data_IF_995306743450
#
_entry.id   IF_995306743450
#
_cell.length_a   1.000
_cell.length_b   1.000
_cell.length_c   1.000
_cell.angle_alpha   90.00
_cell.angle_beta   90.00
_cell.angle_gamma   90.00
#
_symmetry.space_group_name_H-M   'P 1'
#
loop_
_entity.id
_entity.type
_entity.pdbx_description
1 polymer ?
#
# COMPACT_ATOMS: atom_id res chain seq x y z
N UNK A 1 17.28 -8.56 -1.81
CA UNK A 1 16.16 -7.48 -2.12
C UNK A 1 15.46 -7.88 -2.59
N UNK A 2 13.95 -7.68 -2.19
CA UNK A 2 12.86 -7.89 -3.02
C UNK A 2 12.12 -6.75 -3.82
N UNK A 3 11.51 -6.92 -4.75
CA UNK A 3 10.94 -5.76 -5.18
C UNK A 3 9.57 -5.49 -4.39
N UNK A 4 9.47 -4.05 -4.36
CA UNK A 4 8.63 -3.15 -4.02
C UNK A 4 7.10 -2.57 -4.27
N UNK A 5 6.05 -2.93 -4.51
CA UNK A 5 4.86 -2.05 -4.96
C UNK A 5 4.04 -1.35 -4.12
N UNK A 6 4.68 0.16 -4.55
CA UNK A 6 3.86 0.97 -3.54
C UNK A 6 2.14 1.32 -4.35
N UNK A 7 1.37 1.26 -3.84
CA UNK A 7 0.00 1.56 -3.63
C UNK A 7 -0.45 2.74 -2.86
N UNK A 8 -0.53 3.67 -4.09
CA UNK A 8 -1.62 5.21 -3.34
C UNK A 8 -3.09 4.91 -3.37
N UNK A 9 -3.56 5.18 -2.80
CA UNK A 9 -5.08 5.24 -2.76
C UNK A 9 -5.28 3.59 -2.41
N UNK A 10 -5.68 2.79 -1.52
CA UNK A 10 -6.45 2.13 -0.86
C UNK A 10 -8.13 1.28 -1.32
N UNK A 11 -7.99 1.80 -2.71
CA UNK A 11 -9.32 1.22 -3.30
C UNK A 11 -9.34 0.18 -3.70
N UNK A 12 -10.46 -0.60 -4.04
CA UNK A 12 -10.96 -1.72 -4.75
C UNK A 12 -10.02 -1.97 -6.06
N UNK A 13 -9.86 -1.12 -6.49
CA UNK A 13 -8.84 -0.98 -7.99
C UNK A 13 -7.61 -1.09 -7.94
N UNK A 14 -7.34 -0.51 -7.07
CA UNK A 14 -5.56 -0.68 -6.56
C UNK A 14 -5.35 -1.75 -5.81
N UNK A 15 -6.46 -2.35 -4.97
CA UNK A 15 -5.94 -3.60 -4.47
C UNK A 15 -6.11 -4.94 -5.40
N UNK A 16 -7.00 -4.60 -6.65
CA UNK A 16 -6.92 -5.55 -7.29
C UNK A 16 -6.05 -5.53 -8.42
N UNK A 17 -4.96 -4.42 -8.71
CA UNK A 17 -4.05 -4.19 -9.49
C UNK A 17 -3.17 -4.47 -8.69
N UNK A 18 -2.50 -4.22 -7.54
CA UNK A 18 -1.84 -5.08 -6.38
C UNK A 18 -1.65 -6.73 -6.37
N UNK A 19 -2.62 -6.59 -6.28
CA UNK A 19 -3.06 -8.30 -5.97
C UNK A 19 -2.45 -9.34 -6.96
N UNK A 20 -2.54 -8.85 -8.05
CA UNK A 20 -2.20 -9.27 -9.91
C UNK A 20 -0.50 -9.29 -10.15
N UNK A 21 0.06 -7.66 -9.20
CA UNK A 21 1.41 -7.55 -9.96
C UNK A 21 2.21 -7.60 -8.21
N UNK A 22 1.82 -7.48 -7.37
CA UNK A 22 2.22 -8.18 -5.62
C UNK A 22 2.77 -9.32 -5.54
N UNK A 23 2.75 -10.60 -6.35
CA UNK A 23 3.05 -11.69 -6.06
C UNK A 23 4.63 -11.44 -5.50
N UNK A 24 5.03 -12.21 -4.74
CA UNK A 24 6.00 -12.18 -3.90
C UNK A 24 6.86 -11.17 -4.13
N UNK A 25 6.47 -9.90 -4.05
CA UNK A 25 7.05 -8.72 -3.74
C UNK A 25 6.26 -8.10 -1.87
N UNK A 26 7.25 -7.39 -1.63
CA UNK A 26 6.52 -6.43 -0.62
C UNK A 26 5.50 -5.13 -1.01
N UNK A 27 4.76 -5.09 -0.92
CA UNK A 27 3.26 -3.75 -0.63
C UNK A 27 2.82 -3.16 0.35
N UNK A 28 3.79 -1.75 -0.10
CA UNK A 28 3.39 -0.67 0.70
C UNK A 28 1.93 0.52 0.31
N UNK A 29 1.07 0.30 1.57
CA UNK A 29 -0.35 0.80 1.09
C UNK A 29 -0.08 2.51 1.59
N UNK A 30 -0.45 3.48 0.82
CA UNK A 30 -0.40 4.54 1.34
C UNK A 30 -2.49 5.28 1.05
N UNK A 31 -3.21 5.27 2.06
CA UNK A 31 -4.05 6.31 1.99
C UNK A 31 -4.23 7.16 2.47
N UNK A 32 -4.97 8.07 2.33
CA UNK A 32 -5.70 9.26 3.09
C UNK A 32 -6.07 9.34 4.65
N UNK A 33 -7.10 7.85 4.46
CA UNK A 33 -8.10 7.68 5.51
C UNK A 33 -7.19 6.33 5.69
N UNK A 34 -6.05 6.32 7.09
CA UNK A 34 -5.90 5.37 7.57
C UNK A 34 -6.13 4.46 7.82
N UNK A 35 -7.62 4.31 8.42
CA UNK A 35 -8.33 3.55 8.17
C UNK A 35 -8.76 2.66 7.19
N UNK A 36 -8.73 3.25 6.02
CA UNK A 36 -9.00 2.19 4.88
C UNK A 36 -7.48 1.74 4.05
N UNK A 37 -6.63 2.22 4.82
CA UNK A 37 -5.47 1.58 4.76
C UNK A 37 -5.13 0.56 5.57
N UNK A 38 -5.48 0.52 6.36
CA UNK A 38 -5.75 -0.94 7.28
C UNK A 38 -6.70 -1.56 6.79
N UNK A 39 -7.69 -1.37 6.41
CA UNK A 39 -8.37 -1.95 5.97
C UNK A 39 -8.42 -3.28 4.70
N UNK A 40 -8.00 -2.48 3.31
CA UNK A 40 -7.63 -3.16 2.51
C UNK A 40 -6.02 -3.83 3.07
N UNK A 41 -4.93 -3.54 3.46
CA UNK A 41 -4.05 -4.32 3.59
C UNK A 41 -4.34 -5.37 4.78
N UNK A 42 -5.13 -5.41 5.91
CA UNK A 42 -5.30 -6.49 6.50
C UNK A 42 -6.55 -7.90 5.28
N UNK A 43 -7.20 -7.56 4.71
CA UNK A 43 -7.95 -8.23 3.70
C UNK A 43 -6.50 -9.04 2.48
N UNK A 44 -5.54 -8.20 2.04
CA UNK A 44 -3.94 -8.39 1.41
C UNK A 44 -3.04 -9.58 2.44
N UNK A 45 -3.14 -9.21 3.42
CA UNK A 45 -1.95 -10.08 4.45
C UNK A 45 -2.94 -10.78 4.61
N UNK A 46 -4.40 -11.41 4.99
CA UNK A 46 -4.94 -12.40 4.76
C UNK A 46 -5.18 -13.18 4.07
N UNK A 47 -4.94 -12.72 2.75
CA UNK A 47 -4.54 -13.45 1.22
C UNK A 47 -3.45 -13.97 0.94
N UNK A 48 -2.41 -14.26 1.92
CA UNK A 48 -0.96 -14.64 2.07
C UNK A 48 -0.14 -13.21 1.38
N UNK A 49 0.14 -11.84 1.24
CA UNK A 49 0.61 -11.04 0.68
C UNK A 49 1.43 -10.65 1.63
N UNK A 50 2.85 -10.13 1.66
CA UNK A 50 3.45 -9.39 2.41
C UNK A 50 3.48 -7.88 2.44
N UNK A 51 2.44 -7.26 3.38
CA UNK A 51 2.20 -6.04 2.97
C UNK A 51 2.24 -5.16 4.27
N UNK A 52 2.73 -3.89 4.24
CA UNK A 52 2.35 -2.69 5.19
C UNK A 52 1.63 -1.47 4.90
N UNK A 53 1.01 -0.50 5.88
CA UNK A 53 -0.07 0.28 5.48
C UNK A 53 0.41 1.80 6.38
N UNK A 54 0.38 2.66 5.61
CA UNK A 54 0.25 4.79 6.26
C UNK A 54 -0.76 5.15 5.76
N UNK A 55 -0.66 6.24 6.15
CA UNK A 55 -1.33 7.68 6.21
C UNK A 55 -0.83 8.34 5.24
N UNK A 56 -0.94 8.75 3.98
CA UNK A 56 -0.62 9.09 2.58
C UNK A 56 -1.66 10.16 2.32
N UNK A 57 -1.37 11.44 2.19
CA UNK A 57 -1.76 12.69 0.99
C UNK A 57 -1.15 12.54 0.31
N UNK A 58 -1.37 12.26 -1.00
CA UNK A 58 -1.11 12.47 -2.97
C UNK A 58 -0.63 13.97 -2.71
N UNK A 59 -1.56 15.04 -1.80
CA UNK A 59 -1.24 15.96 -2.58
C UNK A 59 -0.22 16.97 -1.69
N UNK A 60 0.23 16.33 -0.51
CA UNK A 60 1.45 16.49 0.30
C UNK A 60 2.88 16.24 -0.35
N UNK A 61 3.51 16.51 -0.92
CA UNK A 61 5.18 16.39 -0.81
C UNK A 61 5.78 15.84 0.36
N UNK A 62 5.67 16.08 0.74
CA UNK A 62 6.16 15.45 2.26
C UNK A 62 5.56 14.38 3.08
N UNK A 63 4.12 14.06 2.42
CA UNK A 63 3.93 12.71 2.82
C UNK A 63 3.71 12.15 1.99
N UNK A 64 4.21 12.26 0.39
CA UNK A 64 4.83 11.20 -0.32
C UNK A 64 5.94 11.02 0.20
N UNK A 65 7.22 11.66 0.42
CA UNK A 65 8.51 11.79 0.65
C UNK A 65 8.07 10.69 1.81
N UNK A 66 7.72 11.01 3.02
CA UNK A 66 7.43 9.82 4.12
C UNK A 66 7.16 8.51 3.28
N UNK A 67 5.80 8.47 2.97
CA UNK A 67 5.87 6.79 2.24
C UNK A 67 6.53 6.43 1.18
N UNK A 68 7.54 7.08 0.56
CA UNK A 68 8.62 6.36 -0.12
C UNK A 68 9.84 5.63 0.72
N UNK A 69 9.99 6.65 2.35
CA UNK A 69 11.21 6.01 2.96
C UNK A 69 10.51 5.02 3.64
N UNK A 70 9.19 4.44 3.48
CA UNK A 70 9.31 2.71 4.41
C UNK A 70 9.03 1.72 2.72
N UNK A 71 9.04 2.29 1.68
CA UNK A 71 9.46 1.10 1.06
C UNK A 71 9.93 1.21 0.62
#
# INVERSE_FOLDING_TARGET
>A
MKDVVLLTGAGQIGMAIARRIGFGKKIVIGDKSIENAENIATIMIQAGYDVEYFECDISSRESIRNLIKEA
#
